data_IF_079956955373
#
_entry.id   IF_079956955373
#
_cell.length_a   1.000
_cell.length_b   1.000
_cell.length_c   1.000
_cell.angle_alpha   90.00
_cell.angle_beta   90.00
_cell.angle_gamma   90.00
#
_symmetry.space_group_name_H-M   'P 1'
#
loop_
_entity.id
_entity.type
_entity.pdbx_description
1 polymer ?
#
# COMPACT_ATOMS: atom_id res chain seq x y z
N UNK A 1 23.05 0.09 -20.94
CA UNK A 1 22.26 -1.31 -20.30
C UNK A 1 22.77 -0.81 -18.70
N UNK A 2 22.22 -0.20 -17.75
CA UNK A 2 22.75 0.06 -16.00
C UNK A 2 21.60 -0.31 -15.43
N UNK A 3 22.07 -0.59 -14.25
CA UNK A 3 21.36 -1.58 -13.06
C UNK A 3 20.48 -0.95 -12.86
N UNK A 4 19.45 -1.42 -12.42
CA UNK A 4 18.38 -0.15 -11.62
C UNK A 4 18.27 -1.76 -10.11
N UNK A 5 19.30 -1.29 -9.21
CA UNK A 5 19.40 -2.10 -7.83
C UNK A 5 17.87 -1.95 -7.39
N UNK A 6 17.21 -3.06 -7.31
CA UNK A 6 16.09 -3.02 -6.15
C UNK A 6 15.68 -2.45 -5.60
N UNK A 7 15.51 -1.69 -5.56
CA UNK A 7 14.86 -0.61 -3.93
C UNK A 7 13.69 -0.38 -4.75
N UNK A 8 12.43 -0.03 -3.37
CA UNK A 8 10.94 0.26 -3.67
C UNK A 8 10.53 1.27 -4.04
N UNK A 9 10.14 1.61 -5.09
CA UNK A 9 10.10 2.47 -5.70
C UNK A 9 8.91 3.69 -5.37
N UNK A 10 8.28 3.20 -4.03
CA UNK A 10 7.74 4.31 -3.15
C UNK A 10 9.03 5.04 -2.49
N UNK A 11 8.69 6.61 -2.67
CA UNK A 11 10.32 6.94 -1.97
C UNK A 11 10.03 6.52 -0.15
N UNK A 12 11.45 6.31 0.34
CA UNK A 12 11.49 5.85 1.37
C UNK A 12 10.91 6.77 2.60
N UNK A 13 11.44 7.77 2.22
CA UNK A 13 11.35 9.31 3.05
C UNK A 13 9.72 9.61 3.00
N UNK A 14 9.22 9.24 1.92
CA UNK A 14 7.38 9.78 2.30
C UNK A 14 6.37 9.33 3.07
N UNK A 15 6.73 7.87 3.08
CA UNK A 15 6.39 6.50 4.21
C UNK A 15 6.96 6.68 5.47
N UNK A 16 8.05 7.61 5.83
CA UNK A 16 8.38 7.93 6.54
C UNK A 16 8.08 9.07 7.31
N UNK A 17 7.57 9.98 6.56
CA UNK A 17 7.53 11.52 7.03
C UNK A 17 5.48 11.05 7.83
N UNK A 18 4.92 10.30 7.22
CA UNK A 18 3.69 9.47 7.82
C UNK A 18 3.67 8.96 9.10
N UNK A 19 4.88 8.17 9.28
CA UNK A 19 5.03 7.29 10.17
C UNK A 19 5.09 8.22 11.65
N UNK A 20 5.80 9.63 11.44
CA UNK A 20 6.03 10.15 12.49
C UNK A 20 4.83 11.13 12.77
N UNK A 21 3.53 10.64 11.96
CA UNK A 21 2.22 12.12 12.38
C UNK A 21 1.33 10.95 13.07
N UNK A 22 1.93 9.94 13.56
CA UNK A 22 0.82 8.86 13.48
C UNK A 22 0.54 8.63 15.66
N UNK A 23 0.80 9.40 16.12
CA UNK A 23 1.24 9.12 17.71
C UNK A 23 -0.44 9.38 18.23
N UNK A 24 -1.37 9.87 18.05
CA UNK A 24 -2.85 9.69 18.29
C UNK A 24 -3.70 9.87 17.29
N UNK A 25 -3.47 9.61 16.43
CA UNK A 25 -4.65 9.42 15.15
C UNK A 25 -5.20 8.08 14.97
N UNK A 26 -6.78 7.89 14.99
CA UNK A 26 -7.10 6.96 14.89
C UNK A 26 -6.68 6.23 13.09
N UNK A 27 -6.54 4.91 13.14
CA UNK A 27 -5.40 4.05 12.29
C UNK A 27 -6.77 3.83 10.95
N UNK A 28 -7.89 3.97 11.17
CA UNK A 28 -8.83 4.19 9.92
C UNK A 28 -8.37 5.50 9.19
N UNK A 29 -8.20 6.54 9.89
CA UNK A 29 -7.83 8.15 9.12
C UNK A 29 -6.27 7.71 8.82
N UNK A 30 -5.62 6.76 9.30
CA UNK A 30 -4.27 6.95 8.75
C UNK A 30 -4.20 5.97 7.47
N UNK A 31 -5.19 4.91 7.82
CA UNK A 31 -5.46 4.11 6.22
C UNK A 31 -6.45 4.79 4.92
N UNK A 32 -6.79 5.97 5.65
CA UNK A 32 -7.24 6.75 4.64
C UNK A 32 -6.37 7.94 4.18
N UNK A 33 -6.00 8.11 4.72
CA UNK A 33 -4.28 8.76 4.12
C UNK A 33 -3.78 8.62 3.61
N UNK A 34 -2.97 7.18 3.72
CA UNK A 34 -1.91 6.42 3.03
C UNK A 34 -2.69 6.46 1.80
N UNK A 35 -3.86 6.07 1.59
CA UNK A 35 -4.62 5.64 0.00
C UNK A 35 -4.82 6.61 -0.21
N UNK A 36 -4.89 8.12 -0.38
CA UNK A 36 -5.35 9.53 -1.03
C UNK A 36 -3.72 9.61 -1.32
N UNK A 37 -2.63 9.33 -0.82
CA UNK A 37 -0.71 9.49 -0.79
C UNK A 37 -0.45 8.74 -2.02
N UNK A 38 -0.85 7.24 -2.06
CA UNK A 38 -0.81 6.16 -2.95
C UNK A 38 -1.44 6.59 -3.98
N UNK A 39 -2.54 7.21 -4.33
CA UNK A 39 -3.29 7.14 -5.11
C UNK A 39 -2.62 8.45 -6.27
N UNK A 40 -2.26 9.59 -5.21
CA UNK A 40 -1.51 11.04 -5.91
C UNK A 40 -0.61 10.55 -6.39
N UNK A 41 0.48 9.55 -6.01
CA UNK A 41 1.73 8.98 -6.48
C UNK A 41 1.76 8.40 -7.54
N UNK A 42 0.96 7.20 -7.88
CA UNK A 42 0.52 6.81 -9.29
C UNK A 42 0.30 7.56 -9.95
N UNK A 43 -0.26 8.40 -9.76
CA UNK A 43 -1.30 9.70 -10.59
C UNK A 43 -0.35 10.52 -11.53
N UNK A 44 0.43 10.70 -10.43
CA UNK A 44 1.61 11.61 -10.77
C UNK A 44 3.03 11.34 -11.51
N UNK A 45 2.84 10.09 -11.35
CA UNK A 45 4.29 8.75 -11.69
C UNK A 45 3.78 8.12 -12.62
N UNK A 46 3.31 8.26 -13.89
CA UNK A 46 2.61 7.29 -14.80
C UNK A 46 3.33 6.50 -15.11
N UNK A 47 5.16 6.38 -14.65
CA UNK A 47 5.53 5.31 -15.51
C UNK A 47 5.75 4.31 -14.38
N UNK A 48 5.45 4.62 -13.11
CA UNK A 48 5.51 4.05 -11.89
C UNK A 48 4.31 3.14 -12.17
N UNK A 49 3.23 3.64 -12.39
CA UNK A 49 1.88 3.49 -12.65
C UNK A 49 1.80 2.10 -13.26
N UNK A 50 2.42 2.52 -14.67
CA UNK A 50 2.16 1.54 -15.74
C UNK A 50 3.20 0.05 -15.26
N UNK A 51 4.30 0.14 -13.99
CA UNK A 51 5.48 -0.40 -14.16
C UNK A 51 4.78 -1.34 -12.87
N UNK A 52 3.92 -0.70 -11.90
CA UNK A 52 3.46 -1.89 -10.44
C UNK A 52 1.93 -2.11 -11.05
N UNK A 53 1.11 -1.56 -12.00
CA UNK A 53 -0.75 -1.87 -12.07
C UNK A 53 -0.83 -2.28 -13.37
N UNK A 54 0.68 -2.05 -14.34
CA UNK A 54 0.01 -2.16 -15.91
C UNK A 54 -0.01 -3.88 -15.81
N UNK A 55 -1.52 -4.36 -16.38
CA UNK A 55 -1.40 -5.54 -17.14
C UNK A 55 -0.45 -6.30 -17.67
N UNK A 56 0.99 -5.82 -17.87
CA UNK A 56 1.85 -6.79 -19.36
C UNK A 56 3.28 -6.46 -17.41
N UNK A 57 3.31 -7.60 -16.63
CA UNK A 57 4.23 -6.93 -15.92
C UNK A 57 5.36 -8.48 -16.05
N UNK A 58 6.79 -8.24 -16.57
CA UNK A 58 7.45 -8.90 -16.31
C UNK A 58 7.87 -9.77 -15.27
N UNK A 59 8.68 -10.77 -15.11
CA UNK A 59 8.97 -11.36 -13.88
C UNK A 59 9.86 -10.67 -12.81
N UNK A 60 10.64 -9.32 -13.19
CA UNK A 60 11.03 -8.70 -12.43
C UNK A 60 10.21 -7.69 -12.01
N UNK A 61 8.75 -6.87 -12.72
CA UNK A 61 8.05 -6.20 -12.23
C UNK A 61 7.10 -7.08 -11.23
N UNK A 62 6.63 -8.40 -11.26
CA UNK A 62 6.18 -9.20 -10.10
C UNK A 62 7.16 -9.34 -8.72
N UNK A 63 8.35 -9.43 -9.41
CA UNK A 63 9.33 -9.45 -7.95
C UNK A 63 9.34 -8.12 -7.71
N UNK A 64 9.49 -6.78 -8.05
CA UNK A 64 9.65 -5.60 -7.44
C UNK A 64 7.68 -5.04 -6.94
N UNK A 65 7.11 -5.65 -7.38
CA UNK A 65 5.64 -5.92 -6.63
C UNK A 65 5.80 -6.00 -5.18
N UNK A 66 6.34 -7.71 -5.07
CA UNK A 66 6.17 -8.48 -4.11
C UNK A 66 7.06 -7.73 -3.29
N UNK A 67 8.16 -6.74 -3.75
CA UNK A 67 9.46 -6.18 -2.53
C UNK A 67 8.40 -5.07 -2.35
N UNK A 68 7.41 -4.52 -2.69
CA UNK A 68 7.02 -3.28 -2.60
C UNK A 68 5.93 -3.72 -1.52
N UNK A 69 5.06 -4.75 -1.88
CA UNK A 69 4.06 -5.45 -0.63
C UNK A 69 5.06 -5.54 0.72
N UNK A 70 6.44 -6.35 0.72
CA UNK A 70 6.45 -6.31 2.08
C UNK A 70 6.79 -5.37 2.95
N UNK A 71 7.47 -4.68 1.42
CA UNK A 71 8.15 -3.10 2.57
C UNK A 71 6.69 -2.53 3.18
N UNK A 72 5.99 -2.11 2.47
CA UNK A 72 4.28 -1.68 3.32
C UNK A 72 3.97 -2.05 4.01
N UNK A 73 3.90 -3.65 3.69
CA UNK A 73 3.63 -4.40 4.83
C UNK A 73 4.47 -4.02 6.18
N UNK A 74 5.52 -3.53 6.19
CA UNK A 74 6.48 -3.36 7.34
C UNK A 74 6.03 -2.08 7.77
N UNK A 75 5.22 -1.49 7.34
CA UNK A 75 4.77 0.21 8.14
C UNK A 75 3.60 -0.03 8.68
N UNK A 76 2.79 -1.27 8.23
CA UNK A 76 1.31 -1.67 8.41
C UNK A 76 1.61 -1.89 9.75
N UNK A 77 2.97 -3.14 10.21
CA UNK A 77 3.03 -3.23 11.44
C UNK A 77 3.82 -2.12 12.41
N UNK A 78 4.68 -1.39 12.13
CA UNK A 78 4.85 -0.37 12.48
C UNK A 78 3.55 0.18 13.08
N UNK A 79 2.92 1.10 12.45
CA UNK A 79 1.35 1.83 12.65
C UNK A 79 0.52 0.76 13.68
N UNK A 80 0.62 -0.61 13.47
CA UNK A 80 -0.46 -1.32 14.46
C UNK A 80 0.43 -1.49 15.96
N UNK A 81 1.68 -1.67 15.96
CA UNK A 81 2.45 -1.73 17.15
C UNK A 81 2.20 -0.23 17.99
N UNK A 82 2.13 0.76 17.22
CA UNK A 82 2.35 1.92 17.76
C UNK A 82 0.70 2.52 18.26
N UNK A 83 -0.12 1.76 18.08
CA UNK A 83 -1.47 1.78 18.89
C UNK A 83 -1.82 0.95 19.42
N UNK A 84 -1.00 -0.17 20.22
CA UNK A 84 -1.01 -1.29 21.16
C UNK A 84 -1.46 -2.38 20.46
N UNK A 85 -1.55 -2.35 19.07
CA UNK A 85 -2.11 -4.00 18.30
C UNK A 85 -0.78 -4.29 18.05
N UNK A 86 -1.04 -5.95 18.26
CA UNK A 86 -0.35 -6.73 18.08
C UNK A 86 -0.85 -7.37 16.62
N UNK A 87 -0.69 -7.75 15.38
CA UNK A 87 -0.89 -8.47 14.35
C UNK A 87 -0.63 -9.64 14.27
N UNK A 88 -1.25 -10.76 14.25
CA UNK A 88 -0.68 -12.22 14.37
C UNK A 88 0.35 -12.33 13.37
N UNK A 89 1.38 -13.03 13.33
CA UNK A 89 2.42 -13.37 13.07
C UNK A 89 2.36 -14.61 13.27
N UNK A 90 1.83 -15.68 11.81
CA UNK A 90 2.17 -17.16 11.84
C UNK A 90 1.68 -17.56 10.43
N UNK A 91 1.43 -18.54 9.53
CA UNK A 91 1.11 -19.20 8.29
C UNK A 91 1.13 -17.31 7.24
N UNK A 92 0.06 -17.24 7.58
CA UNK A 92 -0.85 -15.93 7.41
C UNK A 92 -0.06 -14.47 8.02
N UNK A 93 0.34 -13.78 6.51
CA UNK A 93 0.96 -12.43 7.35
C UNK A 93 -0.24 -10.89 6.46
N UNK A 94 -0.94 -10.75 7.55
CA UNK A 94 -2.46 -10.19 7.45
C UNK A 94 -1.22 -8.31 7.31
N UNK A 95 -0.58 -7.84 6.86
CA UNK A 95 -0.12 -6.99 6.83
C UNK A 95 0.02 -7.01 5.06
N UNK A 96 1.06 -7.93 4.28
CA UNK A 96 1.06 -8.16 3.32
C UNK A 96 -0.36 -7.98 2.63
N UNK A 97 -0.81 -8.91 3.13
CA UNK A 97 -2.47 -8.96 2.63
C UNK A 97 -3.22 -7.71 2.48
N UNK A 98 -2.95 -6.71 3.67
CA UNK A 98 -3.82 -5.72 3.30
C UNK A 98 -3.42 -4.92 2.55
N UNK A 99 -2.09 -4.78 2.32
CA UNK A 99 -1.13 -4.24 1.02
C UNK A 99 -1.76 -4.26 0.00
N UNK A 100 -2.31 -5.80 -0.65
CA UNK A 100 -2.93 -6.70 -1.65
C UNK A 100 -4.04 -6.13 -2.19
N UNK A 101 -5.19 -6.29 -0.77
CA UNK A 101 -5.94 -6.07 -1.41
C UNK A 101 -6.66 -4.62 -1.56
N UNK A 102 -5.64 -3.23 -0.82
CA UNK A 102 -5.76 -2.13 -1.60
C UNK A 102 -4.88 -2.19 -2.70
N UNK A 103 -3.81 -2.36 -3.00
CA UNK A 103 -3.07 -2.13 -4.40
C UNK A 103 -4.39 -2.91 -5.13
N UNK A 104 -5.06 -3.69 -5.05
CA UNK A 104 -5.59 -4.42 -6.53
C UNK A 104 -6.92 -2.92 -6.87
N UNK A 105 -7.63 -2.71 -5.37
CA UNK A 105 -8.50 -1.67 -5.99
C UNK A 105 -7.97 -0.42 -7.05
N UNK A 106 -6.48 0.17 -6.71
CA UNK A 106 -5.51 0.86 -7.03
C UNK A 106 -5.46 0.30 -8.72
N UNK A 107 -4.74 -1.09 -8.86
CA UNK A 107 -5.01 -1.27 -10.32
C UNK A 107 -6.16 -1.33 -11.16
N UNK A 108 -7.23 -2.04 -10.32
CA UNK A 108 -8.47 -2.08 -11.14
C UNK A 108 -8.75 -1.30 -11.80
N UNK A 109 -8.83 0.51 -10.95
CA UNK A 109 -9.02 1.88 -11.40
C UNK A 109 -7.86 1.84 -13.28
N UNK A 110 -6.82 1.68 -12.31
CA UNK A 110 -5.77 2.20 -13.68
C UNK A 110 -5.80 1.41 -15.10
N UNK A 111 -6.13 0.35 -14.59
CA UNK A 111 -6.49 -0.64 -15.74
C UNK A 111 -8.00 -0.33 -16.98
N UNK A 112 -9.13 0.38 -16.08
CA UNK A 112 -10.27 0.68 -16.48
C UNK A 112 -9.84 1.82 -17.21
N UNK A 113 -9.11 2.92 -16.20
CA UNK A 113 -9.33 4.99 -16.36
C UNK A 113 -7.83 5.05 -17.05
N UNK A 114 -6.94 4.24 -17.32
CA UNK A 114 -5.60 4.91 -17.11
C UNK A 114 -5.35 5.74 -16.03
N UNK A 115 -6.25 5.65 -14.42
CA UNK A 115 -5.98 6.93 -13.59
C UNK A 115 -6.18 5.96 -12.33
N UNK A 116 -5.73 6.78 -11.02
CA UNK A 116 -6.52 5.79 -10.28
C UNK A 116 -7.77 7.36 -9.79
N UNK A 117 -8.66 6.41 -9.67
CA UNK A 117 -10.35 7.54 -9.67
C UNK A 117 -10.30 7.98 -7.84
N UNK A 118 -10.98 9.02 -7.26
CA UNK A 118 -11.42 8.75 -5.96
C UNK A 118 -12.11 8.00 -5.42
N UNK A 119 -13.04 7.36 -6.33
CA UNK A 119 -14.29 6.10 -6.08
C UNK A 119 -13.45 4.89 -5.67
N UNK A 120 -12.24 4.44 -6.79
CA UNK A 120 -10.82 3.43 -6.27
C UNK A 120 -10.82 3.64 -4.97
N UNK A 121 -9.93 5.05 -5.18
CA UNK A 121 -9.20 5.23 -3.76
C UNK A 121 -9.81 4.86 -2.57
N UNK A 122 -11.09 5.43 -2.83
CA UNK A 122 -11.78 5.05 -1.24
C UNK A 122 -12.24 3.35 -0.83
N UNK A 123 -12.09 2.82 -2.43
CA UNK A 123 -12.17 1.07 -1.92
C UNK A 123 -10.96 0.80 -1.75
N UNK A 124 -9.85 1.13 -2.06
CA UNK A 124 -8.36 0.88 -1.43
C UNK A 124 -8.38 0.84 0.28
N UNK A 125 -8.76 2.60 0.26
CA UNK A 125 -9.15 2.72 1.79
C UNK A 125 -9.81 1.41 2.39
N UNK A 126 -11.28 1.57 2.32
CA UNK A 126 -12.40 0.89 2.49
C UNK A 126 -12.03 -0.99 2.54
N UNK A 127 -11.06 -1.26 1.51
CA UNK A 127 -10.63 -3.06 1.82
C UNK A 127 -9.66 -2.86 2.90
N UNK A 128 -8.52 -2.32 2.70
CA UNK A 128 -7.21 -2.71 4.14
C UNK A 128 -8.27 -1.99 5.31
N UNK A 129 -9.00 -1.11 5.63
CA UNK A 129 -9.69 -0.80 6.76
C UNK A 129 -10.48 -2.51 7.27
N UNK A 130 -11.14 -2.74 6.17
CA UNK A 130 -12.38 -3.78 6.43
C UNK A 130 -11.49 -5.19 7.15
N UNK A 131 -10.32 -5.50 6.32
CA UNK A 131 -9.57 -6.33 6.54
C UNK A 131 -9.05 -6.48 7.65
N UNK A 132 -7.91 -5.06 8.58
CA UNK A 132 -7.60 -5.05 9.51
C UNK A 132 -8.49 -5.15 10.82
N UNK A 133 -9.88 -4.36 10.82
CA UNK A 133 -11.17 -4.06 11.89
C UNK A 133 -11.19 -5.85 12.24
N UNK A 134 -11.13 -6.51 11.62
CA UNK A 134 -11.15 -8.08 12.23
C UNK A 134 -10.20 -8.56 12.87
N UNK A 135 -8.89 -7.87 13.18
CA UNK A 135 -7.98 -7.89 14.37
C UNK A 135 -7.81 -7.10 15.45
N UNK A 136 -8.24 -5.41 15.03
CA UNK A 136 -8.32 -4.76 15.85
C UNK A 136 -9.61 -4.46 16.91
N UNK A 137 -10.80 -4.46 16.15
CA UNK A 137 -12.13 -4.50 17.03
C UNK A 137 -12.35 -5.77 17.59
N UNK A 138 -11.77 -7.01 17.59
CA UNK A 138 -12.18 -8.40 17.72
C UNK A 138 -11.88 -8.82 18.98
#
# INVERSE_FOLDING_TARGET
MSVYEGKSLVPQDEVEDISQTIGSKDWRLVLEDVSVLVANYYNQHPVAGMLMLGSISSHESHRAMQLTILHVGKHVEQLMASIGVELPSGELDPKALTVELGTACLRLSYFLHGKITPAYQRECAAAMIGYLSRFIDS
#
